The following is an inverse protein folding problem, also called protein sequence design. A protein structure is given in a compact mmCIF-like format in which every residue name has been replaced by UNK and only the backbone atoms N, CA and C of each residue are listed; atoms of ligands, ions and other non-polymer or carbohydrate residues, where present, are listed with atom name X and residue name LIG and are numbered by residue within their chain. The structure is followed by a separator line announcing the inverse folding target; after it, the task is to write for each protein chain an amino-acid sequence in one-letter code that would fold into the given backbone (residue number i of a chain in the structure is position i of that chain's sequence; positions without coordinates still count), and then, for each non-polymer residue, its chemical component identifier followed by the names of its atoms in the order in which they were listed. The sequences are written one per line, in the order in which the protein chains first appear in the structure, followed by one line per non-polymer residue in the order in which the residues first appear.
data_IF_670816135223
#
_entry.id   IF_670816135223
#
_cell.length_a   1.000
_cell.length_b   1.000
_cell.length_c   1.000
_cell.angle_alpha   90.00
_cell.angle_beta   90.00
_cell.angle_gamma   90.00
#
_symmetry.space_group_name_H-M   'P 1'
#
loop_
_entity.id
_entity.type
_entity.pdbx_description
1 polymer ?
#
# COMPACT_ATOMS: atom_id res chain seq x y z
N UNK A 1 -2.58 104.79 28.09
CA UNK A 1 -3.97 105.56 28.13
C UNK A 1 -4.77 104.01 27.87
N UNK A 2 -6.09 103.55 28.25
CA UNK A 2 -7.16 103.01 27.49
C UNK A 2 -8.05 103.36 27.18
N UNK A 3 -8.18 103.43 26.23
CA UNK A 3 -9.35 103.68 25.04
C UNK A 3 -10.52 103.67 25.87
N UNK A 4 -12.22 104.08 25.36
CA UNK A 4 -13.22 104.11 25.78
C UNK A 4 -13.34 102.42 25.54
N UNK A 5 -14.43 102.05 25.87
CA UNK A 5 -14.50 100.85 26.07
C UNK A 5 -15.49 100.17 24.75
N UNK A 6 -15.51 101.08 23.76
CA UNK A 6 -15.86 101.24 22.24
C UNK A 6 -14.56 100.86 21.46
N UNK A 7 -13.78 101.86 21.71
CA UNK A 7 -12.51 101.12 21.02
C UNK A 7 -11.42 99.65 21.91
N UNK A 8 -11.97 99.31 23.16
CA UNK A 8 -11.31 97.99 23.67
C UNK A 8 -12.48 97.14 22.62
N UNK A 9 -13.82 97.11 22.65
CA UNK A 9 -14.62 96.15 21.50
C UNK A 9 -14.06 95.84 20.91
N UNK A 10 -13.45 97.30 19.79
CA UNK A 10 -13.41 97.30 18.48
C UNK A 10 -11.48 96.79 18.08
N UNK A 11 -10.99 96.62 19.48
CA UNK A 11 -9.80 95.94 19.23
C UNK A 11 -10.07 94.38 19.51
N UNK A 12 -10.88 94.13 20.57
CA UNK A 12 -11.12 92.70 20.85
C UNK A 12 -11.91 91.79 19.46
N UNK A 13 -12.87 92.45 18.94
CA UNK A 13 -13.66 91.52 18.12
C UNK A 13 -12.69 90.79 16.71
N UNK A 14 -11.00 91.52 16.28
CA UNK A 14 -10.95 90.92 15.08
C UNK A 14 -10.54 89.77 15.76
N UNK A 15 -9.78 89.49 17.01
CA UNK A 15 -9.14 88.47 17.80
C UNK A 15 -9.92 87.52 18.11
N UNK A 16 -11.17 87.60 18.82
CA UNK A 16 -12.73 86.80 18.92
C UNK A 16 -13.17 86.06 17.36
N UNK A 17 -12.79 87.16 16.11
CA UNK A 17 -13.01 86.28 14.96
C UNK A 17 -12.37 84.99 14.57
N UNK A 18 -11.49 85.76 14.50
CA UNK A 18 -9.77 84.74 14.60
C UNK A 18 -9.81 83.14 15.40
N UNK A 19 -10.17 83.62 16.18
CA UNK A 19 -10.27 82.49 17.09
C UNK A 19 -11.80 81.39 17.11
N UNK A 20 -12.34 82.09 16.29
CA UNK A 20 -14.05 81.52 15.82
C UNK A 20 -13.12 80.26 14.62
N UNK A 21 -13.03 80.90 13.67
CA UNK A 21 -12.43 80.59 12.60
C UNK A 21 -11.43 79.20 12.89
N UNK A 22 -10.48 79.14 13.66
CA UNK A 22 -9.16 78.28 14.36
C UNK A 22 -10.16 77.03 14.94
N UNK A 23 -10.99 77.82 15.60
CA UNK A 23 -12.79 76.75 16.53
C UNK A 23 -12.96 75.69 15.27
N UNK A 24 -13.70 76.65 14.48
CA UNK A 24 -14.31 76.00 13.18
C UNK A 24 -13.56 74.88 12.14
N UNK A 25 -12.43 75.17 11.94
CA UNK A 25 -11.36 74.62 11.06
C UNK A 25 -10.41 73.34 12.05
N UNK A 26 -10.94 73.73 13.11
CA UNK A 26 -9.83 72.33 13.92
C UNK A 26 -10.95 71.26 14.04
N UNK A 27 -12.45 71.69 14.47
CA UNK A 27 -13.62 70.85 14.22
C UNK A 27 -13.92 69.88 13.25
N UNK A 28 -13.83 70.69 11.90
CA UNK A 28 -13.93 69.89 10.66
C UNK A 28 -12.33 68.86 11.02
N UNK A 29 -11.35 69.11 11.06
CA UNK A 29 -9.50 68.17 11.43
C UNK A 29 -10.36 66.81 11.86
N UNK A 30 -10.37 67.29 13.31
CA UNK A 30 -11.59 65.91 14.06
C UNK A 30 -12.44 65.27 13.51
N UNK A 31 -13.65 65.96 12.89
CA UNK A 31 -14.36 65.35 11.83
C UNK A 31 -14.40 64.32 11.01
N UNK A 32 -13.21 64.77 9.98
CA UNK A 32 -12.20 63.98 9.08
C UNK A 32 -11.39 63.08 9.62
N UNK A 33 -10.45 63.27 10.40
CA UNK A 33 -9.87 61.84 11.31
C UNK A 33 -10.37 61.01 11.81
N UNK A 34 -11.49 61.50 12.48
CA UNK A 34 -12.73 60.41 13.09
C UNK A 34 -13.63 59.76 12.19
N UNK A 35 -14.01 60.54 11.28
CA UNK A 35 -14.37 59.77 10.31
C UNK A 35 -13.93 58.78 9.44
N UNK A 36 -12.59 58.98 9.45
CA UNK A 36 -11.78 57.78 9.00
C UNK A 36 -11.32 56.67 9.37
N UNK A 37 -11.07 57.17 10.64
CA UNK A 37 -10.73 56.08 11.96
C UNK A 37 -12.13 55.32 12.08
N UNK A 38 -13.61 55.62 12.01
CA UNK A 38 -14.66 54.83 11.97
C UNK A 38 -14.65 54.18 10.39
N UNK A 39 -14.37 54.82 9.80
CA UNK A 39 -14.35 54.14 7.95
C UNK A 39 -13.30 52.45 7.94
N UNK A 40 -11.96 52.87 8.22
CA UNK A 40 -11.13 51.98 8.26
C UNK A 40 -11.90 51.24 9.44
N UNK A 41 -11.85 51.35 10.80
CA UNK A 41 -12.61 50.31 11.94
C UNK A 41 -13.84 49.44 11.35
N UNK A 42 -14.65 50.16 10.13
CA UNK A 42 -15.78 49.03 9.97
C UNK A 42 -14.85 48.20 8.77
N UNK A 43 -14.19 48.60 7.74
CA UNK A 43 -13.88 47.62 6.56
C UNK A 43 -12.69 46.67 7.75
N UNK A 44 -12.01 46.85 8.73
CA UNK A 44 -11.18 45.91 9.68
C UNK A 44 -12.29 44.94 10.09
N UNK A 45 -13.35 45.54 10.48
CA UNK A 45 -14.47 44.65 11.68
C UNK A 45 -15.10 43.57 10.06
N UNK A 46 -14.76 44.18 9.20
CA UNK A 46 -15.56 43.18 7.55
C UNK A 46 -17.08 43.87 7.36
N UNK A 47 -17.62 45.15 8.00
CA UNK A 47 -18.85 45.32 7.69
C UNK A 47 -18.51 46.66 6.32
N UNK A 48 -18.89 45.83 4.96
CA UNK A 48 -19.55 47.03 4.05
C UNK A 48 -19.85 47.87 3.59
N UNK A 49 -19.21 49.41 3.02
CA UNK A 49 -19.68 50.37 2.91
C UNK A 49 -21.41 50.75 2.44
N UNK A 50 -21.85 49.38 2.15
CA UNK A 50 -22.95 49.76 1.71
C UNK A 50 -24.28 49.72 3.07
N UNK A 51 -23.46 49.42 4.52
CA UNK A 51 -24.71 49.39 5.39
C UNK A 51 -24.26 50.25 6.62
N UNK A 52 -24.41 51.52 6.26
CA UNK A 52 -23.89 52.61 7.50
C UNK A 52 -24.66 54.26 6.94
N UNK A 53 -25.88 54.32 7.33
CA UNK A 53 -25.80 55.80 6.87
C UNK A 53 -25.65 57.00 7.14
N UNK A 54 -24.67 57.47 7.19
CA UNK A 54 -23.64 58.64 7.42
C UNK A 54 -23.84 58.83 8.97
N UNK A 55 -23.66 57.92 9.80
CA UNK A 55 -22.74 58.12 11.21
C UNK A 55 -22.05 59.10 11.38
N UNK A 56 -22.85 59.98 11.85
CA UNK A 56 -22.86 61.95 11.67
C UNK A 56 -21.28 61.57 13.31
N UNK A 57 -20.49 61.67 13.09
CA UNK A 57 -19.48 61.73 13.39
C UNK A 57 -19.19 63.12 14.75
N UNK A 58 -19.41 62.68 15.96
CA UNK A 58 -20.20 63.78 16.78
C UNK A 58 -18.87 63.94 17.56
N UNK A 59 -18.14 65.45 16.94
CA UNK A 59 -16.96 65.73 17.47
C UNK A 59 -17.32 66.39 18.82
N UNK A 60 -16.23 65.83 19.77
CA UNK A 60 -16.95 66.24 21.39
C UNK A 60 -15.86 67.67 21.56
N UNK A 61 -17.01 68.78 20.95
CA UNK A 61 -16.34 70.11 21.72
C UNK A 61 -15.99 70.04 22.59
N UNK A 62 -15.51 69.53 23.37
CA UNK A 62 -15.07 69.81 25.06
C UNK A 62 -13.47 69.76 24.98
N UNK A 63 -13.05 69.18 23.84
CA UNK A 63 -11.58 68.93 23.91
C UNK A 63 -10.92 68.92 22.54
N UNK A 64 -10.42 70.14 22.17
CA UNK A 64 -10.34 70.51 20.32
C UNK A 64 -8.74 70.92 20.78
N UNK A 65 -8.14 69.67 21.98
CA UNK A 65 -6.41 70.17 21.78
C UNK A 65 -5.81 69.65 20.36
N UNK A 66 -4.44 70.69 20.60
CA UNK A 66 -4.03 69.67 19.41
C UNK A 66 -2.93 68.51 19.58
N UNK A 67 -3.38 68.26 21.16
CA UNK A 67 -2.46 66.51 21.51
C UNK A 67 -4.17 65.77 21.31
N UNK A 68 -4.92 66.31 21.54
CA UNK A 68 -5.98 65.39 21.27
C UNK A 68 -5.98 64.82 19.73
N UNK A 69 -6.42 65.64 18.83
CA UNK A 69 -5.85 65.75 17.93
C UNK A 69 -4.66 64.58 17.15
N UNK A 70 -3.30 64.81 17.37
CA UNK A 70 -2.75 64.32 17.77
C UNK A 70 -2.54 62.55 17.79
N UNK A 71 -3.22 62.56 19.05
CA UNK A 71 -3.93 61.03 19.33
C UNK A 71 -4.54 60.21 18.41
N UNK A 72 -5.56 60.98 17.99
CA UNK A 72 -6.63 60.31 16.86
C UNK A 72 -6.11 60.29 15.23
N UNK A 73 -5.11 61.19 14.97
CA UNK A 73 -4.19 60.99 13.96
C UNK A 73 -2.64 60.18 13.80
N UNK A 74 -2.43 59.87 15.14
CA UNK A 74 -1.97 58.50 15.62
C UNK A 74 -2.33 57.21 15.62
N UNK A 75 -3.44 57.34 16.44
CA UNK A 75 -4.59 55.61 16.14
C UNK A 75 -5.40 55.55 14.83
N UNK A 76 -5.44 56.48 13.57
CA UNK A 76 -5.67 56.65 12.43
C UNK A 76 -4.66 55.80 11.49
N UNK A 77 -2.92 56.52 12.04
CA UNK A 77 -1.97 55.68 11.36
C UNK A 77 -2.26 53.96 11.87
N UNK A 78 -1.97 54.40 13.01
CA UNK A 78 -1.91 52.50 13.50
C UNK A 78 -3.02 51.45 12.78
N UNK A 79 -3.99 51.69 12.43
CA UNK A 79 -5.30 51.04 11.68
C UNK A 79 -4.85 51.63 10.58
N UNK A 80 -4.29 52.20 9.65
CA UNK A 80 -4.23 51.74 8.28
C UNK A 80 -2.95 50.72 8.20
N UNK A 81 -1.65 50.73 9.50
CA UNK A 81 -0.55 49.89 9.35
C UNK A 81 -1.20 48.28 9.88
N UNK A 82 -2.28 48.54 10.94
CA UNK A 82 -2.98 47.04 11.13
C UNK A 82 -4.30 46.83 9.77
N UNK A 83 -4.62 47.73 8.68
CA UNK A 83 -4.91 47.26 7.81
C UNK A 83 -3.82 46.40 7.01
N UNK A 84 -3.22 47.33 6.46
CA UNK A 84 -2.22 46.57 5.76
C UNK A 84 -1.78 45.47 5.91
N UNK A 85 -1.34 44.74 7.02
CA UNK A 85 -0.89 43.89 7.51
C UNK A 85 -1.79 42.76 7.49
N UNK A 86 -3.00 42.69 7.88
CA UNK A 86 -4.35 42.05 7.73
C UNK A 86 -4.69 41.76 6.20
N UNK A 87 -4.14 42.88 5.40
CA UNK A 87 -3.98 42.57 4.00
C UNK A 87 -3.25 41.45 3.50
N UNK A 88 -1.78 41.94 4.12
CA UNK A 88 -1.35 40.65 3.99
C UNK A 88 -1.05 39.16 4.29
N UNK A 89 -1.65 39.20 5.52
CA UNK A 89 -2.05 38.21 6.05
C UNK A 89 -3.25 37.11 5.05
N UNK A 90 -4.18 37.76 4.69
CA UNK A 90 -5.20 37.17 4.09
C UNK A 90 -4.81 36.80 2.20
N UNK A 91 -3.47 37.61 1.81
CA UNK A 91 -2.96 37.23 0.55
C UNK A 91 -1.60 36.27 0.71
N UNK A 92 -1.14 36.31 2.04
CA UNK A 92 -0.55 34.88 2.27
C UNK A 92 -1.34 34.00 2.33
N UNK A 93 -1.86 33.64 2.91
CA UNK A 93 -3.35 32.91 3.26
C UNK A 93 -4.21 32.20 1.83
N UNK A 94 -4.47 33.46 0.89
CA UNK A 94 -4.91 32.71 0.04
C UNK A 94 -4.18 32.02 -1.55
N UNK A 95 -2.44 32.43 -1.37
CA UNK A 95 -1.73 31.79 -2.07
C UNK A 95 -1.18 30.81 -1.53
N UNK A 96 -1.24 30.20 0.05
CA UNK A 96 -0.81 29.35 0.44
C UNK A 96 -1.87 27.73 0.01
N UNK A 97 -3.14 29.04 0.26
CA UNK A 97 -4.11 28.13 -0.48
C UNK A 97 -4.10 27.34 -2.13
N UNK A 98 -3.89 28.18 -2.88
CA UNK A 98 -3.38 28.16 -3.89
C UNK A 98 -2.72 27.12 -4.27
N UNK A 99 -1.59 27.25 -3.63
CA UNK A 99 -0.41 26.50 -3.76
C UNK A 99 -0.68 25.07 -3.38
N UNK A 100 -1.27 24.78 -2.10
CA UNK A 100 -1.85 23.20 -1.35
C UNK A 100 -2.64 22.71 -2.42
N UNK A 101 -4.09 23.48 -2.82
CA UNK A 101 -4.62 22.91 -3.90
C UNK A 101 -4.23 22.19 -4.99
N UNK A 102 -3.56 23.17 -5.79
CA UNK A 102 -2.89 22.91 -7.14
C UNK A 102 -2.03 21.76 -6.82
N UNK A 103 -1.06 21.67 -5.53
CA UNK A 103 -0.73 19.94 -5.08
C UNK A 103 -1.55 18.83 -4.71
N UNK A 104 -2.49 19.60 -4.37
CA UNK A 104 -3.70 18.33 -4.13
C UNK A 104 -4.65 17.88 -5.30
N UNK A 105 -4.81 18.65 -6.24
CA UNK A 105 -5.20 18.78 -7.68
C UNK A 105 -7.05 19.22 -6.82
N UNK A 106 -6.60 20.02 -6.42
CA UNK A 106 -8.27 20.52 -6.26
C UNK A 106 -8.75 22.02 -6.78
N UNK A 107 -9.96 22.47 -6.88
CA UNK A 107 -10.32 23.23 -7.02
C UNK A 107 -10.30 24.74 -6.50
N UNK A 108 -9.05 25.69 -6.02
CA UNK A 108 -8.56 26.70 -5.47
C UNK A 108 -9.52 28.10 -5.05
N UNK A 109 -10.48 28.05 -6.19
CA UNK A 109 -11.65 28.60 -6.42
C UNK A 109 -13.09 28.85 -5.24
N UNK A 110 -13.22 27.00 -5.73
CA UNK A 110 -13.88 26.43 -4.69
C UNK A 110 -13.82 26.53 -3.10
N UNK A 111 -12.42 26.21 -2.98
CA UNK A 111 -12.11 26.28 -1.47
C UNK A 111 -12.29 28.04 -1.45
N UNK A 112 -11.63 28.81 -1.70
CA UNK A 112 -11.89 30.32 -1.64
C UNK A 112 -12.72 30.79 -1.44
N UNK A 113 -14.23 30.40 -2.52
CA UNK A 113 -15.46 30.76 -2.30
C UNK A 113 -16.39 30.49 -0.61
N UNK A 114 -15.76 29.09 -0.75
CA UNK A 114 -16.41 28.41 0.34
C UNK A 114 -15.75 29.36 1.99
N UNK A 115 -14.93 29.74 1.65
CA UNK A 115 -14.72 30.70 3.23
C UNK A 115 -15.51 31.77 2.94
N UNK A 116 -15.38 32.89 1.73
CA UNK A 116 -16.25 34.15 1.65
C UNK A 116 -15.69 34.30 0.18
N UNK A 117 -17.20 34.53 -0.32
CA UNK A 117 -17.02 35.02 -1.68
C UNK A 117 -16.10 36.53 -2.27
N UNK A 118 -15.68 36.86 -1.16
CA UNK A 118 -15.33 38.77 -1.63
C UNK A 118 -13.75 38.46 -1.76
N UNK A 119 -13.16 37.16 -1.27
CA UNK A 119 -11.54 36.55 -1.27
C UNK A 119 -11.26 36.17 -3.13
N UNK A 120 -12.83 35.66 -3.61
CA UNK A 120 -12.45 35.19 -4.73
C UNK A 120 -12.21 36.31 -6.00
N UNK A 121 -11.15 36.65 -6.42
CA UNK A 121 -10.30 36.96 -7.83
C UNK A 121 -11.42 37.91 -8.71
N UNK A 122 -12.80 36.92 -9.09
CA UNK A 122 -13.48 36.92 -9.87
C UNK A 122 -14.47 37.71 -9.22
N UNK A 123 -14.81 38.16 -8.32
CA UNK A 123 -15.80 38.37 -7.57
C UNK A 123 -15.79 40.00 -7.32
N UNK A 124 -15.05 40.90 -8.05
CA UNK A 124 -14.95 42.14 -7.69
C UNK A 124 -15.48 42.90 -6.54
N UNK A 125 -15.34 42.19 -5.32
CA UNK A 125 -15.59 42.99 -3.95
C UNK A 125 -14.55 43.00 -3.73
N UNK A 126 -14.72 43.74 -2.23
CA UNK A 126 -13.43 44.21 -1.22
C UNK A 126 -13.37 42.87 -0.39
N UNK A 127 -12.31 42.90 -0.67
CA UNK A 127 -11.65 41.50 0.26
C UNK A 127 -11.98 41.82 1.73
N UNK A 128 -12.71 40.78 2.34
CA UNK A 128 -12.62 40.96 3.45
C UNK A 128 -11.73 40.42 4.61
N UNK A 129 -11.78 41.60 5.54
CA UNK A 129 -10.25 41.43 6.53
C UNK A 129 -10.14 41.21 8.02
N UNK A 130 -11.66 41.27 8.21
CA UNK A 130 -12.04 40.56 9.62
C UNK A 130 -11.19 39.39 10.33
N UNK A 131 -11.45 39.14 11.52
CA UNK A 131 -10.44 38.12 11.74
C UNK A 131 -11.31 36.99 12.04
N UNK A 132 -12.76 36.96 12.00
CA UNK A 132 -13.49 35.65 11.59
C UNK A 132 -13.14 35.17 10.48
N UNK A 133 -13.09 35.96 9.49
CA UNK A 133 -12.48 35.62 8.16
C UNK A 133 -10.78 34.99 8.18
N UNK A 134 -10.06 36.00 8.70
CA UNK A 134 -8.70 35.20 8.96
C UNK A 134 -8.52 34.18 10.17
N UNK A 135 -9.44 33.67 10.49
CA UNK A 135 -9.47 32.28 11.37
C UNK A 135 -9.89 31.30 10.67
N UNK A 136 -10.73 31.65 9.33
CA UNK A 136 -11.06 30.87 8.68
C UNK A 136 -10.39 30.54 7.64
N UNK A 137 -9.70 31.10 6.70
CA UNK A 137 -8.12 31.13 6.34
C UNK A 137 -7.22 30.45 6.76
N UNK A 138 -6.72 30.82 7.83
CA UNK A 138 -6.02 29.88 9.03
C UNK A 138 -6.29 28.50 9.09
N UNK A 139 -7.89 27.63 9.49
CA UNK A 139 -8.24 27.00 9.63
C UNK A 139 -8.07 25.91 8.44
N UNK A 140 -8.77 26.88 6.89
CA UNK A 140 -8.56 25.98 5.80
C UNK A 140 -7.17 25.46 5.78
N UNK A 141 -6.46 26.51 5.59
CA UNK A 141 -5.05 26.40 5.53
C UNK A 141 -4.75 24.65 6.20
N UNK A 142 -4.54 24.80 7.58
CA UNK A 142 -4.44 23.89 8.31
C UNK A 142 -5.24 22.34 7.63
N UNK A 143 -6.20 22.50 7.50
CA UNK A 143 -6.94 21.55 7.07
C UNK A 143 -6.45 20.68 5.64
N UNK A 144 -6.14 21.60 5.19
CA UNK A 144 -5.18 21.42 3.78
C UNK A 144 -4.09 21.01 3.98
N UNK A 145 -3.43 21.38 4.61
CA UNK A 145 -1.83 20.80 5.40
C UNK A 145 -2.11 19.72 5.81
N UNK A 146 -3.06 18.93 6.57
CA UNK A 146 -3.35 17.69 7.36
C UNK A 146 -3.66 16.65 6.35
N UNK A 147 -4.77 17.19 5.30
CA UNK A 147 -5.17 16.49 3.81
C UNK A 147 -3.63 15.83 2.94
N UNK A 148 -3.03 16.98 2.78
CA UNK A 148 -1.82 16.31 2.13
C UNK A 148 -0.87 15.61 2.86
N UNK A 149 -0.76 15.82 4.06
CA UNK A 149 0.20 14.95 5.13
C UNK A 149 -0.63 13.70 5.45
N UNK A 150 -2.22 13.37 4.78
CA UNK A 150 -2.56 12.20 5.62
C UNK A 150 -2.87 11.52 3.68
N UNK A 151 -2.39 11.98 2.39
CA UNK A 151 -2.09 11.53 1.27
C UNK A 151 -1.00 11.15 1.15
N UNK A 152 0.18 11.52 1.53
CA UNK A 152 1.43 11.43 1.78
C UNK A 152 2.09 10.13 2.44
N UNK A 153 1.15 10.39 3.47
CA UNK A 153 1.53 8.96 4.10
C UNK A 153 0.74 7.72 3.80
N UNK A 154 -0.41 7.94 3.17
CA UNK A 154 -1.34 6.73 2.40
C UNK A 154 -0.22 6.33 1.34
N UNK A 155 0.30 7.43 0.79
CA UNK A 155 0.93 7.60 -0.37
C UNK A 155 2.46 6.72 0.05
N UNK A 156 3.22 7.07 0.88
CA UNK A 156 4.50 6.09 1.57
C UNK A 156 3.66 4.73 2.19
N UNK A 157 2.85 4.68 2.79
CA UNK A 157 2.56 2.91 3.50
C UNK A 157 2.15 2.06 2.01
N UNK A 158 1.57 2.97 1.04
CA UNK A 158 1.61 2.00 -0.46
C UNK A 158 2.31 1.58 -0.94
N UNK A 159 3.45 2.80 -1.37
CA UNK A 159 4.46 2.51 -2.00
C UNK A 159 5.35 1.10 -1.54
N UNK A 160 5.45 1.53 0.19
CA UNK A 160 6.22 0.27 0.68
C UNK A 160 5.24 -1.04 0.78
N UNK A 161 4.17 -1.53 0.39
CA UNK A 161 3.42 -2.69 0.24
C UNK A 161 3.75 -2.98 -0.95
N UNK A 162 3.95 -2.19 -1.89
CA UNK A 162 3.96 -2.25 -3.37
C UNK A 162 5.95 -3.12 -3.41
N UNK A 163 6.52 -2.02 -2.76
CA UNK A 163 7.74 -2.73 -2.86
C UNK A 163 7.90 -4.03 -2.23
N UNK A 164 7.29 -4.17 -1.30
CA UNK A 164 7.62 -5.76 -0.38
C UNK A 164 7.35 -5.96 -1.33
N UNK A 165 5.84 -6.36 -1.77
CA UNK A 165 4.94 -7.40 -2.95
C UNK A 165 6.18 -7.58 -4.33
N UNK A 166 6.71 -6.22 -4.70
CA UNK A 166 7.75 -6.95 -6.13
C UNK A 166 8.81 -7.51 -5.62
N UNK A 167 9.58 -7.23 -4.18
CA UNK A 167 10.59 -8.19 -3.43
C UNK A 167 10.66 -9.49 -3.87
N UNK A 168 9.21 -10.00 -3.28
CA UNK A 168 8.54 -10.92 -2.72
C UNK A 168 8.17 -11.89 -4.50
N UNK A 169 7.84 -11.17 -5.69
CA UNK A 169 7.79 -11.97 -6.48
C UNK A 169 8.87 -12.09 -7.70
N UNK A 170 9.68 -11.31 -7.66
CA UNK A 170 10.80 -11.27 -8.79
C UNK A 170 10.20 -10.84 -9.88
N UNK A 171 9.54 -10.02 -9.93
CA UNK A 171 8.67 -9.00 -11.21
C UNK A 171 9.50 -9.14 -12.00
N UNK A 172 9.60 -8.98 -13.77
CA UNK A 172 9.98 -8.33 -14.77
C UNK A 172 9.77 -6.81 -14.64
N UNK A 173 10.78 -5.93 -14.89
CA UNK A 173 10.76 -4.33 -14.94
C UNK A 173 9.72 -4.08 -15.69
N UNK A 174 9.26 -4.28 -16.99
CA UNK A 174 8.36 -3.23 -17.87
C UNK A 174 6.89 -3.45 -17.02
N UNK A 175 6.37 -4.62 -16.51
CA UNK A 175 5.28 -4.30 -15.09
C UNK A 175 5.60 -3.46 -14.45
N UNK A 176 6.68 -2.99 -14.12
CA UNK A 176 7.02 -2.24 -13.05
C UNK A 176 7.12 -0.88 -13.11
N UNK A 177 7.82 -0.33 -14.70
CA UNK A 177 7.73 1.04 -15.53
C UNK A 177 6.61 1.68 -15.22
N UNK A 178 5.36 1.53 -15.20
CA UNK A 178 4.33 2.24 -14.65
C UNK A 178 4.48 2.88 -13.32
N UNK A 179 4.86 2.57 -12.75
CA UNK A 179 4.64 2.16 -11.47
C UNK A 179 6.04 3.23 -10.45
N UNK A 180 7.29 3.38 -11.35
CA UNK A 180 8.22 4.52 -11.42
C UNK A 180 8.04 5.82 -10.95
N UNK A 181 7.25 6.85 -11.43
CA UNK A 181 6.58 8.03 -11.16
C UNK A 181 5.98 7.96 -9.42
N UNK A 182 5.41 6.76 -9.87
CA UNK A 182 4.71 6.72 -7.96
C UNK A 182 5.90 6.44 -6.77
N UNK A 183 6.67 5.44 -6.92
CA UNK A 183 7.58 4.51 -6.31
C UNK A 183 8.65 5.71 -5.94
N UNK A 184 9.32 6.89 -7.12
CA UNK A 184 9.71 8.17 -6.80
C UNK A 184 9.55 8.93 -5.40
N UNK A 185 8.32 9.72 -6.43
CA UNK A 185 7.00 10.27 -5.51
C UNK A 185 6.80 9.39 -3.72
N UNK A 186 7.30 8.24 -3.27
CA UNK A 186 6.55 7.32 -2.43
C UNK A 186 8.10 7.09 -1.71
N UNK A 187 8.96 8.13 -2.25
CA UNK A 187 10.25 8.29 -1.39
C UNK A 187 11.46 9.31 -1.45
N UNK A 188 10.42 10.46 -2.05
CA UNK A 188 10.46 11.88 -2.21
C UNK A 188 10.32 12.28 -0.01
N UNK A 189 10.27 13.49 0.14
CA UNK A 189 10.54 14.49 1.84
C UNK A 189 8.88 15.17 1.46
N UNK A 190 8.35 15.43 2.04
CA UNK A 190 6.90 16.18 2.01
C UNK A 190 7.44 17.60 1.89
N UNK A 191 8.73 18.38 1.87
CA UNK A 191 9.31 19.50 1.46
C UNK A 191 9.59 19.39 0.05
N UNK A 192 9.87 18.40 -0.64
CA UNK A 192 10.23 18.38 -1.98
C UNK A 192 8.90 18.13 -2.55
N UNK A 193 7.90 17.17 -2.17
CA UNK A 193 6.69 17.70 -2.00
C UNK A 193 5.58 18.69 -2.78
N UNK A 194 5.94 19.14 -3.42
CA UNK A 194 5.26 20.60 -3.83
C UNK A 194 5.04 20.97 -5.18
N UNK A 195 5.32 20.17 -5.83
CA UNK A 195 4.64 20.18 -7.58
C UNK A 195 3.27 20.06 -7.64
N UNK A 196 2.54 20.63 -8.37
CA UNK A 196 1.68 20.99 -8.46
C UNK A 196 0.63 19.40 -8.95
N UNK A 197 -0.02 19.02 -8.94
CA UNK A 197 -0.61 17.63 -9.26
C UNK A 197 0.05 16.69 -8.74
N UNK A 198 1.12 16.58 -7.63
CA UNK A 198 2.06 15.52 -6.98
C UNK A 198 1.30 14.39 -6.08
N UNK A 199 -0.02 15.05 -5.57
CA UNK A 199 -0.43 14.01 -4.72
C UNK A 199 -2.39 14.66 -5.34
N UNK A 200 -2.72 14.14 -6.74
CA UNK A 200 -4.12 14.00 -7.14
C UNK A 200 -4.59 12.66 -6.64
N UNK A 201 -5.90 12.42 -6.42
CA UNK A 201 -6.69 11.57 -5.95
C UNK A 201 -6.35 10.69 -7.17
N UNK A 202 -6.14 10.85 -8.17
CA UNK A 202 -5.62 9.60 -9.36
C UNK A 202 -4.71 9.06 -9.14
N UNK A 203 -3.51 9.17 -8.46
CA UNK A 203 -2.31 9.20 -8.16
C UNK A 203 -3.00 8.30 -7.13
N UNK A 204 -3.08 8.18 -6.04
CA UNK A 204 -3.61 7.75 -4.91
C UNK A 204 -4.46 6.63 -5.41
N UNK A 205 -4.86 6.43 -6.19
CA UNK A 205 -5.97 5.58 -6.98
C UNK A 205 -4.96 4.64 -7.92
N UNK A 206 -4.28 5.07 -8.80
CA UNK A 206 -3.74 4.68 -9.47
C UNK A 206 -2.97 3.12 -8.58
N UNK A 207 -2.37 3.71 -7.41
CA UNK A 207 -1.63 2.73 -6.38
C UNK A 207 -2.37 1.96 -6.01
N UNK A 208 -3.20 2.21 -5.41
CA UNK A 208 -4.52 1.26 -4.77
C UNK A 208 -4.65 0.22 -5.46
N UNK A 209 -4.89 0.49 -6.98
CA UNK A 209 -4.94 -0.32 -8.15
C UNK A 209 -3.93 -1.43 -8.32
N UNK A 210 -2.51 -0.84 -7.94
CA UNK A 210 -1.32 -1.09 -8.34
C UNK A 210 -1.09 -2.46 -7.03
N UNK A 211 -1.40 -1.75 -5.43
CA UNK A 211 -1.37 -2.60 -4.60
C UNK A 211 -2.25 -3.94 -4.71
N UNK A 212 -3.54 -3.56 -5.01
CA UNK A 212 -4.92 -4.86 -5.47
C UNK A 212 -4.14 -5.87 -6.51
N UNK A 213 -3.70 -5.52 -7.74
CA UNK A 213 -3.06 -6.26 -8.52
C UNK A 213 -1.93 -7.12 -8.19
N UNK A 214 -0.53 -6.96 -7.44
CA UNK A 214 0.26 -7.34 -6.92
C UNK A 214 -0.36 -8.15 -5.54
N UNK A 215 -1.29 -7.94 -5.05
CA UNK A 215 -1.99 -9.10 -3.65
C UNK A 215 -2.70 -9.82 -4.35
N UNK A 216 -3.02 -9.83 -5.34
CA UNK A 216 -3.91 -10.91 -6.50
C UNK A 216 -2.96 -11.90 -6.90
N UNK A 217 -1.49 -11.03 -7.77
CA UNK A 217 -1.05 -12.24 -8.11
C UNK A 217 0.31 -13.10 -6.85
N UNK A 218 -0.14 -12.09 -5.67
CA UNK A 218 1.01 -13.21 -4.78
C UNK A 218 0.16 -14.07 -4.46
N UNK A 219 -1.38 -14.15 -4.39
CA UNK A 219 -2.01 -15.62 -4.02
C UNK A 219 -1.95 -16.53 -4.79
N UNK A 220 -1.53 -16.36 -6.13
CA UNK A 220 -1.28 -17.45 -7.29
C UNK A 220 0.07 -17.85 -7.19
N UNK A 221 0.78 -17.15 -6.93
CA UNK A 221 2.57 -17.30 -6.97
C UNK A 221 2.57 -18.01 -5.41
N UNK A 222 2.45 -17.68 -4.62
CA UNK A 222 2.31 -18.75 -3.50
C UNK A 222 1.81 -20.36 -3.56
N UNK A 223 0.95 -20.02 -4.37
CA UNK A 223 0.64 -21.77 -5.02
C UNK A 223 1.55 -22.12 -5.93
N UNK A 224 1.89 -21.59 -7.11
CA UNK A 224 3.40 -21.88 -7.84
C UNK A 224 4.19 -22.26 -7.08
N UNK A 225 4.95 -21.74 -6.29
CA UNK A 225 6.18 -21.57 -5.26
C UNK A 225 6.08 -23.68 -4.82
N UNK A 226 4.88 -23.89 -3.99
CA UNK A 226 4.44 -24.72 -3.33
C UNK A 226 4.34 -25.73 -4.27
N UNK A 227 3.58 -25.40 -5.75
CA UNK A 227 3.48 -26.94 -6.89
C UNK A 227 5.36 -26.77 -6.86
N UNK A 228 5.82 -26.06 -7.52
CA UNK A 228 7.36 -25.91 -7.78
C UNK A 228 8.31 -27.28 -6.80
N UNK A 229 7.93 -26.71 -5.42
CA UNK A 229 8.68 -27.38 -4.82
C UNK A 229 8.39 -28.84 -4.29
N UNK A 230 6.61 -28.91 -4.44
CA UNK A 230 6.53 -30.55 -4.80
C UNK A 230 6.72 -31.35 -6.03
N UNK A 231 6.88 -30.63 -7.40
CA UNK A 231 7.72 -31.18 -8.46
C UNK A 231 9.38 -31.57 -8.26
N UNK A 232 9.90 -30.75 -7.14
CA UNK A 232 11.08 -30.71 -6.95
C UNK A 232 11.19 -32.45 -6.36
N UNK A 233 10.34 -32.28 -5.02
CA UNK A 233 10.22 -33.34 -4.01
C UNK A 233 10.02 -34.91 -5.10
N UNK A 234 8.81 -34.74 -5.93
CA UNK A 234 8.53 -35.67 -7.02
C UNK A 234 9.96 -36.56 -7.91
N UNK A 235 10.91 -35.40 -8.26
CA UNK A 235 12.19 -35.37 -9.29
C UNK A 235 12.83 -36.43 -8.25
N UNK A 236 12.74 -35.44 -7.11
CA UNK A 236 13.82 -36.53 -5.75
C UNK A 236 13.48 -37.78 -5.22
N UNK A 237 12.17 -38.29 -5.46
CA UNK A 237 11.62 -39.57 -5.12
C UNK A 237 11.66 -40.14 -6.48
N UNK A 238 11.89 -39.88 -7.62
CA UNK A 238 12.05 -40.71 -8.82
C UNK A 238 13.30 -40.78 -9.07
N UNK A 239 14.03 -39.94 -8.68
CA UNK A 239 15.76 -40.63 -8.84
C UNK A 239 16.03 -42.00 -7.39
N UNK A 240 15.49 -41.18 -6.09
CA UNK A 240 15.97 -42.55 -5.05
C UNK A 240 15.04 -43.49 -5.46
N UNK A 241 13.75 -43.75 -6.11
CA UNK A 241 13.45 -44.87 -7.00
C UNK A 241 13.69 -45.79 -8.00
N UNK A 242 14.82 -45.12 -8.30
CA UNK A 242 15.61 -45.97 -9.47
C UNK A 242 17.19 -45.90 -8.78
N UNK A 243 17.71 -45.43 -7.66
CA UNK A 243 18.80 -46.12 -7.35
C UNK A 243 18.48 -47.58 -6.36
N UNK A 244 19.36 -48.33 -7.09
CA UNK A 244 19.53 -49.69 -6.38
C UNK A 244 20.42 -49.96 -5.35
N UNK A 245 21.37 -49.10 -4.78
CA UNK A 245 21.60 -48.86 -3.34
C UNK A 245 20.76 -48.25 -2.09
N UNK A 246 19.43 -48.13 -2.57
CA UNK A 246 18.54 -47.04 -1.89
C UNK A 246 18.66 -47.79 -1.01
N UNK A 247 18.56 -49.28 -0.60
CA UNK A 247 18.31 -50.70 0.69
C UNK A 247 19.54 -51.18 1.20
N UNK A 248 20.91 -50.55 0.45
CA UNK A 248 22.01 -50.60 1.69
C UNK A 248 21.94 -50.47 2.80
N UNK A 249 22.55 -51.31 3.87
CA UNK A 249 22.56 -50.69 5.53
C UNK A 249 23.65 -49.38 5.71
N UNK A 250 23.34 -48.78 5.15
CA UNK A 250 24.24 -47.35 5.25
C UNK A 250 23.36 -46.21 6.27
N UNK A 251 24.60 -45.26 6.94
CA UNK A 251 24.06 -45.01 8.12
C UNK A 251 23.68 -43.31 7.58
N UNK A 252 22.21 -43.22 7.45
CA UNK A 252 20.91 -42.64 6.85
C UNK A 252 20.18 -43.13 6.07
N UNK A 253 20.00 -44.54 6.01
CA UNK A 253 18.66 -45.08 5.22
C UNK A 253 17.67 -44.98 5.54
N UNK A 254 17.09 -44.62 7.08
CA UNK A 254 15.87 -44.71 7.50
C UNK A 254 15.34 -43.03 7.52
N UNK A 255 16.22 -42.49 7.56
CA UNK A 255 16.07 -40.88 7.38
C UNK A 255 15.07 -40.68 5.59
N UNK A 256 16.43 -41.25 4.86
CA UNK A 256 15.80 -41.30 3.28
C UNK A 256 14.45 -42.31 3.27
N UNK A 257 14.04 -43.22 3.41
CA UNK A 257 12.80 -43.95 3.05
C UNK A 257 12.05 -42.70 4.33
N UNK A 258 12.12 -42.29 5.98
CA UNK A 258 10.84 -41.38 6.03
C UNK A 258 10.76 -40.22 5.04
N UNK A 259 12.11 -39.59 4.36
CA UNK A 259 11.84 -38.17 3.27
C UNK A 259 10.78 -38.94 2.17
N UNK A 260 11.42 -39.83 1.69
CA UNK A 260 10.44 -40.37 0.46
C UNK A 260 8.82 -41.28 0.69
N UNK A 261 8.46 -41.40 1.91
CA UNK A 261 7.05 -41.54 2.70
C UNK A 261 6.55 -40.74 2.15
N UNK A 262 7.10 -38.74 2.98
CA UNK A 262 6.72 -38.17 2.78
C UNK A 262 6.44 -37.65 1.41
N UNK A 263 7.66 -37.90 0.88
CA UNK A 263 7.21 -37.48 -0.68
C UNK A 263 6.06 -37.99 -1.69
N UNK A 264 5.94 -39.39 -1.02
CA UNK A 264 5.18 -39.78 -1.65
C UNK A 264 3.48 -39.32 -1.32
N UNK A 265 3.29 -38.61 -0.11
CA UNK A 265 2.40 -37.87 0.24
C UNK A 265 1.94 -36.83 -0.16
N UNK A 266 3.14 -35.97 -0.74
CA UNK A 266 2.78 -34.63 -1.49
C UNK A 266 2.66 -34.72 -2.52
N UNK A 267 3.28 -35.85 -3.09
CA UNK A 267 3.55 -36.26 -5.15
C UNK A 267 1.55 -36.68 -5.30
N UNK A 268 1.05 -37.32 -4.45
CA UNK A 268 -0.40 -37.35 -4.48
C UNK A 268 -1.27 -36.63 -4.11
N UNK A 269 -0.68 -35.53 -3.62
CA UNK A 269 -1.79 -33.87 -3.39
C UNK A 269 -1.31 -32.83 -4.35
N UNK A 270 -0.36 -33.19 -5.46
CA UNK A 270 -0.13 -32.64 -6.63
C UNK A 270 -1.48 -32.03 -7.93
N UNK A 271 -1.93 -33.22 -8.44
CA UNK A 271 -3.22 -32.77 -8.94
C UNK A 271 -4.08 -32.20 -8.77
N UNK A 272 -4.25 -32.33 -7.22
CA UNK A 272 -5.47 -31.56 -6.25
C UNK A 272 -4.39 -30.04 -6.17
N UNK A 273 -3.25 -29.51 -6.51
CA UNK A 273 -2.80 -28.24 -6.28
C UNK A 273 -2.55 -28.04 -7.57
N UNK A 274 -2.75 -28.23 -8.64
CA UNK A 274 -2.82 -28.02 -9.99
C UNK A 274 -3.92 -27.96 -10.27
N UNK A 275 -4.80 -28.23 -10.50
CA UNK A 275 -6.17 -28.07 -10.13
C UNK A 275 -6.97 -26.85 -10.10
N UNK A 276 -5.92 -26.60 -8.59
CA UNK A 276 -6.37 -25.23 -7.84
C UNK A 276 -5.73 -24.01 -8.17
N UNK A 277 -4.66 -24.19 -9.06
CA UNK A 277 -4.06 -23.37 -9.66
C UNK A 277 -4.30 -22.97 -10.99
N UNK A 278 -5.11 -24.31 -11.90
CA UNK A 278 -5.68 -23.76 -12.97
C UNK A 278 -7.12 -22.64 -12.77
N UNK A 279 -8.19 -23.41 -12.19
CA UNK A 279 -8.96 -22.44 -11.21
C UNK A 279 -8.63 -20.86 -11.07
N UNK A 280 -7.62 -21.08 -10.19
CA UNK A 280 -7.24 -19.55 -9.74
C UNK A 280 -6.94 -18.67 -10.55
N UNK A 281 -5.92 -19.28 -11.77
CA UNK A 281 -5.37 -18.82 -12.61
C UNK A 281 -6.39 -18.34 -13.84
N UNK A 282 -7.33 -19.14 -14.31
CA UNK A 282 -8.64 -18.84 -14.91
C UNK A 282 -9.44 -18.13 -14.70
N UNK A 283 -10.07 -18.18 -13.33
CA UNK A 283 -10.53 -16.89 -12.73
C UNK A 283 -9.54 -15.39 -12.44
N UNK A 284 -8.80 -15.54 -12.40
CA UNK A 284 -7.62 -14.14 -12.28
C UNK A 284 -8.14 -13.74 -14.04
N UNK A 285 -7.37 -14.58 -14.92
CA UNK A 285 -7.01 -13.92 -16.44
C UNK A 285 -8.22 -13.53 -16.70
N UNK A 286 -9.85 -14.11 -16.35
CA UNK A 286 -11.60 -14.13 -16.77
C UNK A 286 -11.16 -12.27 -16.10
N UNK A 287 -11.14 -12.13 -15.04
CA UNK A 287 -11.44 -10.99 -14.12
C UNK A 287 -10.91 -9.80 -14.74
N UNK A 288 -9.48 -10.17 -15.42
CA UNK A 288 -8.61 -8.89 -15.93
C UNK A 288 -8.69 -8.72 -17.09
N UNK A 289 -8.80 -9.91 -18.13
CA UNK A 289 -8.77 -9.84 -19.10
C UNK A 289 -7.74 -9.77 -19.20
N UNK A 290 -6.18 -10.74 -18.67
CA UNK A 290 -5.23 -10.40 -19.31
C UNK A 290 -4.63 -11.58 -18.50
N UNK A 291 -3.66 -12.21 -19.82
CA UNK A 291 -2.73 -13.38 -19.25
C UNK A 291 -1.63 -13.78 -18.12
N UNK A 292 -1.91 -14.67 -17.53
CA UNK A 292 -1.17 -14.40 -16.42
C UNK A 292 0.06 -15.14 -16.81
N UNK A 293 1.40 -14.63 -16.85
CA UNK A 293 2.55 -14.95 -16.86
C UNK A 293 3.32 -15.18 -15.59
N UNK A 294 4.18 -16.11 -15.64
CA UNK A 294 5.22 -16.71 -14.87
C UNK A 294 6.58 -17.06 -15.81
N UNK A 295 7.74 -16.39 -15.46
CA UNK A 295 9.04 -15.95 -16.11
C UNK A 295 8.61 -16.16 -17.63
N UNK A 296 7.84 -15.44 -17.90
CA UNK A 296 7.45 -14.74 -19.57
C UNK A 296 6.66 -15.83 -19.81
N UNK A 297 6.38 -17.01 -19.69
CA UNK A 297 5.34 -17.84 -20.08
C UNK A 297 4.30 -17.82 -19.19
N UNK A 298 2.54 -18.53 -20.13
CA UNK A 298 1.38 -18.19 -19.85
C UNK A 298 1.51 -19.76 -18.72
N UNK A 299 1.34 -19.69 -17.31
CA UNK A 299 1.42 -20.19 -16.37
C UNK A 299 -0.08 -21.82 -16.59
N UNK A 300 -1.20 -21.15 -17.41
CA UNK A 300 -1.95 -22.49 -18.17
C UNK A 300 -1.20 -23.12 -18.76
N UNK A 301 -0.49 -22.89 -19.54
CA UNK A 301 0.06 -23.46 -20.52
C UNK A 301 1.21 -24.69 -20.23
N UNK A 302 1.98 -24.06 -18.96
CA UNK A 302 2.91 -24.86 -17.96
C UNK A 302 2.22 -25.85 -17.25
N UNK A 303 1.01 -25.50 -16.70
CA UNK A 303 0.12 -26.45 -15.74
C UNK A 303 -0.88 -27.77 -16.82
N UNK A 304 -0.67 -27.13 -17.68
CA UNK A 304 -1.36 -28.15 -18.88
C UNK A 304 -0.66 -29.37 -19.66
N UNK A 305 0.82 -28.63 -19.60
CA UNK A 305 2.08 -29.50 -20.51
C UNK A 305 2.41 -30.42 -19.02
N UNK A 306 2.49 -30.09 -17.59
CA UNK A 306 2.69 -30.57 -16.50
C UNK A 306 1.62 -31.86 -16.70
N UNK A 307 -0.12 -31.73 -16.85
CA UNK A 307 -0.84 -32.26 -16.54
C UNK A 307 -0.59 -33.48 -17.49
N UNK A 308 -0.17 -33.08 -19.30
CA UNK A 308 -0.06 -34.24 -20.13
C UNK A 308 1.21 -35.10 -19.79
N UNK A 309 2.57 -34.63 -19.47
CA UNK A 309 3.62 -35.38 -18.92
C UNK A 309 3.54 -36.33 -17.84
N UNK A 310 2.38 -36.17 -16.80
CA UNK A 310 2.09 -36.76 -15.74
C UNK A 310 1.13 -38.02 -15.95
N UNK A 311 0.55 -37.83 -17.43
CA UNK A 311 -0.43 -39.05 -17.64
C UNK A 311 0.09 -39.48 -18.34
N UNK A 312 1.06 -39.13 -19.35
CA UNK A 312 2.05 -39.85 -20.13
C UNK A 312 3.04 -41.30 -19.54
N UNK A 313 3.72 -40.59 -18.00
CA UNK A 313 4.38 -41.43 -17.30
C UNK A 313 3.21 -42.22 -16.18
N UNK A 314 2.00 -41.99 -16.22
CA UNK A 314 0.95 -42.96 -15.78
C UNK A 314 0.82 -44.10 -17.09
N UNK A 315 0.90 -44.04 -18.38
CA UNK A 315 0.44 -44.33 -19.62
C UNK A 315 2.03 -45.60 -19.45
N UNK A 316 2.98 -44.81 -19.38
CA UNK A 316 4.05 -45.74 -20.02
C UNK A 316 4.35 -46.99 -18.57
N UNK A 317 4.45 -46.30 -17.39
CA UNK A 317 4.39 -47.59 -16.17
C UNK A 317 2.88 -48.52 -15.82
N UNK A 318 2.32 -48.31 -16.69
CA UNK A 318 0.73 -49.07 -17.08
C UNK A 318 1.63 -49.96 -18.25
N UNK A 319 2.01 -50.13 -19.23
CA UNK A 319 2.68 -50.45 -19.87
C UNK A 319 3.87 -51.18 -19.90
N UNK A 320 4.31 -51.16 -19.11
CA UNK A 320 5.53 -51.80 -18.15
C UNK A 320 4.92 -52.96 -16.94
N UNK A 321 3.94 -52.67 -16.72
CA UNK A 321 3.16 -53.60 -16.02
C UNK A 321 2.41 -54.60 -16.80
N UNK A 322 1.91 -54.31 -17.78
CA UNK A 322 1.34 -55.10 -18.79
C UNK A 322 2.32 -55.83 -19.46
N UNK A 323 3.40 -55.32 -20.07
CA UNK A 323 4.47 -56.14 -20.48
C UNK A 323 5.38 -57.07 -19.44
N UNK A 324 5.65 -56.99 -18.29
CA UNK A 324 5.82 -57.21 -17.12
C UNK A 324 5.38 -58.64 -16.63
N UNK A 325 3.62 -58.27 -17.40
CA UNK A 325 2.59 -59.39 -17.15
C UNK A 325 2.34 -60.39 -18.23
N UNK A 326 2.68 -59.85 -19.49
CA UNK A 326 2.95 -60.81 -20.85
C UNK A 326 4.07 -61.74 -20.53
N UNK A 327 5.73 -61.46 -20.08
CA UNK A 327 6.29 -62.25 -19.91
C UNK A 327 6.30 -63.34 -18.96
N UNK A 328 5.56 -62.47 -17.51
CA UNK A 328 5.11 -63.91 -16.37
C UNK A 328 4.72 -64.63 -17.58
N UNK A 329 3.53 -64.32 -18.19
CA UNK A 329 2.51 -65.97 -18.97
C UNK A 329 3.34 -66.12 -19.72
N UNK A 330 4.54 -66.09 -20.34
CA UNK A 330 5.06 -66.34 -21.54
C UNK A 330 6.17 -67.20 -20.74
N UNK A 331 6.70 -67.12 -19.80
CA UNK A 331 7.24 -68.03 -18.59
C UNK A 331 6.25 -68.91 -18.31
N UNK A 332 5.60 -69.02 -17.59
CA UNK A 332 4.79 -69.73 -17.24
C UNK A 332 3.70 -70.62 -18.29
N UNK A 333 4.20 -70.52 -19.38
CA UNK A 333 3.64 -71.84 -20.56
C UNK A 333 5.29 -72.43 -20.62
N UNK A 334 6.03 -71.93 -20.37
CA UNK A 334 7.41 -72.69 -20.77
C UNK A 334 7.86 -73.76 -19.89
N UNK A 335 6.83 -73.83 -18.62
CA UNK A 335 7.03 -74.65 -17.22
C UNK A 335 6.16 -75.29 -17.14
N UNK A 336 5.97 -76.33 -17.76
CA UNK A 336 5.37 -77.96 -17.63
C UNK A 336 5.92 -78.84 -18.18
N UNK A 337 6.09 -80.23 -18.01
CA UNK A 337 5.37 -80.70 -16.80
C UNK A 337 6.26 -81.73 -15.92
N UNK A 338 5.37 -82.76 -15.03
CA UNK A 338 6.02 -83.69 -13.82
C UNK A 338 6.46 -82.65 -12.29
N UNK A 339 5.61 -83.10 -11.37
CA UNK A 339 6.52 -82.10 -10.03
C UNK A 339 5.31 -82.33 -8.90
N UNK A 340 4.94 -83.68 -8.58
CA UNK A 340 4.17 -83.89 -7.45
C UNK A 340 4.37 -83.54 -6.20
N UNK A 341 3.10 -83.22 -5.74
CA UNK A 341 3.19 -83.35 -3.89
C UNK A 341 3.95 -82.25 -3.10
N UNK A 342 3.28 -81.99 -1.95
CA UNK A 342 2.33 -82.15 -1.25
C UNK A 342 1.52 -80.41 -0.50
N UNK A 343 0.55 -80.43 -1.09
CA UNK A 343 -0.35 -79.74 0.10
C UNK A 343 -0.53 -79.97 1.25
N UNK A 344 -1.02 -79.24 2.26
CA UNK A 344 -1.06 -79.67 3.61
C UNK A 344 -2.78 -78.83 3.50
N UNK A 345 -3.97 -79.29 3.27
CA UNK A 345 -5.02 -79.14 3.47
C UNK A 345 -5.18 -79.92 5.27
N UNK A 346 -5.82 -78.46 5.60
CA UNK A 346 -6.58 -78.43 6.94
C UNK A 346 -8.00 -77.99 6.58
N UNK A 347 -9.28 -77.98 6.98
CA UNK A 347 -10.64 -78.05 7.21
C UNK A 347 -10.85 -76.75 6.94
N UNK A 348 -11.92 -76.25 6.17
CA UNK A 348 -12.73 -75.06 6.30
C UNK A 348 -13.56 -75.64 8.00
N UNK A 349 -14.47 -74.36 8.11
CA UNK A 349 -15.49 -74.13 8.50
C UNK A 349 -15.97 -72.75 8.84
N UNK A 350 -17.18 -72.36 7.52
CA UNK A 350 -17.99 -71.01 8.15
C UNK A 350 -19.14 -71.79 9.19
N UNK A 351 -20.22 -71.35 10.11
CA UNK A 351 -21.23 -70.62 9.28
C UNK A 351 -22.19 -69.75 10.62
N UNK A 352 -22.62 -69.00 10.81
CA UNK A 352 -23.82 -68.37 11.55
C UNK A 352 -24.12 -68.42 12.91
N UNK A 353 -24.14 -66.61 13.58
CA UNK A 353 -25.39 -66.40 14.08
C UNK A 353 -25.66 -66.47 15.37
N UNK A 354 -25.95 -65.41 16.17
CA UNK A 354 -27.47 -65.30 17.14
C UNK A 354 -27.75 -65.27 18.21
N UNK A 355 -27.56 -64.08 18.91
CA UNK A 355 -28.32 -63.92 20.01
C UNK A 355 -27.95 -64.24 21.41
N UNK A 356 -28.14 -63.11 22.70
CA UNK A 356 -27.77 -63.84 23.94
C UNK A 356 -27.00 -63.39 25.08
N UNK A 357 -27.63 -62.04 25.90
CA UNK A 357 -27.84 -62.12 27.22
C UNK A 357 -26.57 -61.06 28.01
N UNK A 358 -26.90 -59.80 28.19
CA UNK A 358 -26.76 -59.19 29.68
C UNK A 358 -25.57 -59.46 30.27
N UNK A 359 -25.00 -58.01 30.63
CA UNK A 359 -24.11 -58.05 31.78
C UNK A 359 -23.43 -56.60 31.99
N UNK A 360 -23.79 -55.60 32.75
CA UNK A 360 -22.92 -54.90 33.13
C UNK A 360 -22.07 -54.70 33.87
N UNK A 361 -20.77 -53.74 34.05
CA UNK A 361 -20.08 -53.27 34.77
C UNK A 361 -18.93 -53.39 34.82
N UNK A 362 -18.25 -51.97 34.77
CA UNK A 362 -16.62 -51.42 35.08
C UNK A 362 -17.25 -51.23 36.80
N UNK A 363 -15.78 -51.64 37.47
CA UNK A 363 -14.90 -50.11 37.40
C UNK A 363 -13.78 -50.58 38.23
N UNK A 364 -13.00 -49.87 37.69
CA UNK A 364 -11.22 -49.31 38.42
C UNK A 364 -10.67 -50.18 39.48
N UNK A 365 -9.35 -50.01 39.30
CA UNK A 365 -8.38 -50.60 40.71
C UNK A 365 -7.99 -51.02 41.32
N UNK A 366 -6.51 -51.81 41.08
CA UNK A 366 -5.28 -51.73 42.10
C UNK A 366 -3.77 -52.83 41.03
N UNK A 367 -2.78 -51.32 41.15
CA UNK A 367 -1.71 -51.58 41.45
C UNK A 367 -1.07 -52.94 42.33
N UNK A 368 -0.39 -52.78 41.83
CA UNK A 368 1.34 -53.31 43.01
C UNK A 368 2.46 -52.50 42.67
N UNK A 369 3.37 -53.01 43.95
CA UNK A 369 4.93 -51.97 44.03
C UNK A 369 5.55 -53.09 44.69
N UNK A 370 6.59 -52.74 44.54
CA UNK A 370 7.64 -52.85 44.78
C UNK A 370 9.07 -51.59 44.22
N UNK A 371 10.11 -51.34 45.21
CA UNK A 371 10.54 -52.01 46.47
C UNK A 371 11.70 -50.95 46.68
N UNK A 372 11.57 -49.83 46.98
CA UNK A 372 12.87 -48.80 47.42
C UNK A 372 13.74 -49.24 47.80
N UNK A 373 14.93 -48.60 47.45
CA UNK A 373 16.45 -47.76 47.88
C UNK A 373 16.30 -46.60 47.10
N UNK A 374 16.38 -45.76 48.05
CA UNK A 374 16.85 -44.82 49.01
C UNK A 374 18.17 -44.06 48.86
N UNK A 375 17.72 -42.68 49.42
CA UNK A 375 19.09 -41.89 49.38
C UNK A 375 19.63 -41.05 48.09
N UNK A 376 19.88 -39.92 47.36
CA UNK A 376 18.84 -38.58 48.32
C UNK A 376 19.25 -37.36 48.02
N UNK A 377 18.53 -36.54 47.66
CA UNK A 377 18.51 -35.10 47.50
C UNK A 377 20.13 -34.72 47.82
N UNK A 378 20.62 -33.54 47.23
CA UNK A 378 19.85 -32.19 47.19
C UNK A 378 20.85 -31.71 46.07
N UNK A 379 20.60 -30.04 45.78
CA UNK A 379 19.95 -29.44 45.49
C UNK A 379 20.29 -27.86 45.04
N UNK A 380 19.24 -27.12 43.89
CA UNK A 380 19.54 -26.04 43.63
C UNK A 380 20.79 -25.23 43.30
N UNK A 381 20.95 -24.34 42.36
CA UNK A 381 21.19 -23.26 42.13
C UNK A 381 21.31 -22.68 40.20
N UNK A 382 20.72 -21.40 40.25
CA UNK A 382 21.28 -20.64 38.72
C UNK A 382 22.03 -19.36 39.32
N UNK A 383 22.05 -18.54 38.56
CA UNK A 383 22.75 -18.41 37.65
C UNK A 383 24.16 -16.97 37.34
N UNK A 384 25.17 -17.19 36.68
CA UNK A 384 25.86 -15.98 36.53
C UNK A 384 26.07 -15.81 34.87
N UNK A 385 26.43 -14.25 34.65
CA UNK A 385 27.00 -13.60 32.99
C UNK A 385 28.10 -13.71 33.21
N UNK A 386 29.10 -13.52 31.70
CA UNK A 386 29.59 -12.73 31.22
C UNK A 386 30.25 -13.18 30.01
N UNK A 387 30.72 -12.65 29.03
CA UNK A 387 31.42 -11.68 28.18
C UNK A 387 32.10 -12.64 27.47
N UNK A 388 32.79 -13.38 26.44
CA UNK A 388 33.58 -12.69 25.39
C UNK A 388 33.25 -12.50 23.90
N UNK A 389 33.89 -11.93 22.89
CA UNK A 389 33.55 -11.43 21.61
C UNK A 389 34.75 -12.49 20.73
N UNK A 390 34.52 -12.54 20.06
CA UNK A 390 35.05 -12.78 18.63
C UNK A 390 35.17 -13.91 17.13
N UNK A 391 35.07 -13.34 16.28
CA UNK A 391 35.19 -14.13 14.70
C UNK A 391 34.54 -15.44 14.25
N UNK A 392 33.45 -14.98 14.14
CA UNK A 392 32.48 -15.76 12.65
C UNK A 392 32.18 -14.89 11.46
N UNK A 393 32.62 -14.96 10.67
CA UNK A 393 33.04 -14.21 9.75
C UNK A 393 31.48 -14.41 8.52
N UNK A 394 30.97 -13.07 7.99
CA UNK A 394 29.97 -13.14 7.14
C UNK A 394 30.67 -13.39 5.54
N UNK A 395 29.45 -14.73 4.93
CA UNK A 395 29.34 -15.05 3.85
C UNK A 395 28.43 -14.59 3.32
N UNK A 396 28.41 -13.83 1.92
CA UNK A 396 27.33 -12.89 1.51
C UNK A 396 26.43 -13.72 0.70
N UNK A 397 24.71 -13.92 0.51
CA UNK A 397 24.10 -14.74 0.48
C UNK A 397 24.26 -14.66 -1.44
N UNK A 398 25.34 -15.92 -1.66
CA UNK A 398 25.21 -15.78 -3.10
C UNK A 398 24.22 -16.45 -4.23
N UNK A 399 23.76 -15.25 -4.87
CA UNK A 399 23.31 -15.55 -6.00
C UNK A 399 23.15 -17.17 -6.62
N UNK A 400 22.22 -18.00 -6.29
CA UNK A 400 21.62 -19.29 -7.12
C UNK A 400 21.36 -18.98 -8.49
N UNK A 401 22.18 -18.90 -9.39
CA UNK A 401 21.38 -19.21 -10.36
C UNK A 401 20.42 -20.36 -10.47
N UNK A 402 19.58 -20.56 -10.76
CA UNK A 402 18.46 -21.66 -11.41
C UNK A 402 19.39 -22.08 -13.11
N UNK A 403 20.33 -23.13 -12.64
CA UNK A 403 20.80 -23.73 -14.33
C UNK A 403 19.04 -24.73 -13.96
N UNK A 404 18.37 -24.07 -15.58
CA UNK A 404 17.29 -24.42 -15.72
C UNK A 404 18.34 -26.03 -16.58
N UNK A 405 17.83 -27.26 -16.62
CA UNK A 405 18.68 -28.09 -17.37
C UNK A 405 17.30 -29.18 -16.74
N UNK A 406 16.00 -29.09 -17.63
CA UNK A 406 14.77 -29.94 -17.42
C UNK A 406 13.78 -30.00 -18.49
N UNK A 407 13.50 -28.47 -19.27
CA UNK A 407 12.74 -28.25 -20.18
C UNK A 407 13.89 -27.51 -21.41
N UNK A 408 13.68 -28.71 -22.00
CA UNK A 408 14.52 -28.77 -23.53
C UNK A 408 13.58 -28.89 -24.85
N UNK A 409 13.21 -27.54 -24.55
CA UNK A 409 12.09 -26.99 -25.67
C UNK A 409 12.29 -27.59 -27.57
N UNK A 410 11.96 -28.71 -28.07
CA UNK A 410 12.02 -28.95 -29.29
C UNK A 410 10.54 -28.97 -29.42
N UNK A 411 10.68 -27.79 -30.42
CA UNK A 411 9.46 -27.63 -31.39
C UNK A 411 9.89 -28.82 -32.96
N UNK A 412 8.99 -29.82 -33.19
CA UNK A 412 9.08 -30.40 -34.33
C UNK A 412 8.21 -29.18 -35.16
N UNK A 413 9.38 -28.55 -36.19
CA UNK A 413 8.99 -28.42 -37.93
C UNK A 413 8.75 -29.59 -38.29
N UNK A 414 7.55 -29.44 -38.52
CA UNK A 414 6.61 -31.16 -39.51
C UNK A 414 7.39 -30.65 -41.38
N UNK A 415 7.66 -31.44 -41.95
CA UNK A 415 8.59 -31.39 -42.89
C UNK A 415 6.75 -31.34 -44.04
N UNK A 416 6.87 -30.34 -44.69
CA UNK A 416 6.06 -30.35 -45.86
C UNK A 416 6.57 -30.29 -47.17
N UNK A 417 6.23 -32.06 -47.45
CA UNK A 417 6.73 -32.09 -48.61
C UNK A 417 6.34 -32.03 -49.82
N UNK A 418 7.02 -31.14 -50.27
CA UNK A 418 7.16 -30.16 -51.72
C UNK A 418 7.30 -30.88 -53.09
N UNK A 419 6.32 -31.67 -53.88
CA UNK A 419 7.20 -31.96 -55.11
C UNK A 419 7.57 -31.32 -56.21
N UNK A 420 8.43 -31.75 -56.26
CA UNK A 420 9.71 -30.80 -57.63
C UNK A 420 9.22 -31.26 -58.86
N UNK A 421 8.76 -29.72 -59.47
CA UNK A 421 8.55 -29.41 -61.11
C UNK A 421 9.52 -28.64 -62.10
N UNK A 422 10.32 -29.35 -62.23
CA UNK A 422 10.84 -28.39 -64.09
C UNK A 422 11.37 -27.35 -64.05
N UNK A 423 12.76 -26.80 -63.92
CA UNK A 423 13.28 -26.22 -65.30
C UNK A 423 13.11 -24.93 -65.83
N UNK A 424 13.87 -24.11 -65.61
CA UNK A 424 14.61 -22.61 -66.76
C UNK A 424 15.30 -21.93 -66.19
N UNK A 425 15.99 -21.57 -67.10
CA UNK A 425 17.39 -20.11 -66.37
C UNK A 425 16.84 -19.15 -67.51
N UNK A 426 17.26 -18.34 -66.71
CA UNK A 426 18.06 -17.24 -67.50
C UNK A 426 18.42 -15.52 -67.02
N UNK A 427 18.74 -15.32 -66.42
CA UNK A 427 19.56 -13.61 -66.00
C UNK A 427 20.02 -13.17 -67.17
N UNK A 428 20.20 -11.26 -67.61
CA UNK A 428 20.20 -10.54 -66.27
C UNK A 428 19.30 -10.25 -65.66
#
# INVERSE_FOLDING_TARGET
MAGTLKEQLNSITPALREMQLRKEERVKQFRVVQGQIHKISAEIAGRTEYNDSSSAVWVNENDLSLKKLEEYQNELQRLHSEKSDRLQRVEKYMSRIKNLSATLGMDSSLIITKVHPSLNELSGLSKNISDGILEKLDSTVKALELEKQTRLDKLQQLGRALANLWHLMDTPYEDCQQFLHVTSLSSMASAEISSPGSLTPDIVLQISRAEEEAASRKVIMEKVEKWILACDEERWLEEYSRDENRYSVSRGAHKNLKRAERARVMVNKIPALVDLLISKTRNWEEERKKVFLYDEVPLLAMLEEYNMLRKEKEEEKQREREQKKAQSKVVTQHESPFGTRPGTSSHRLFDKSSNGGFGNATPLNRRLSLGVQQMGSNSISSPTESISFVKGGRKPHGQRKYTQKGFSYHLREDTVSVVSSFSGPFSP
#
